data_IF_456448766935
#
_entry.id   IF_456448766935
#
_cell.length_a   1.000
_cell.length_b   1.000
_cell.length_c   1.000
_cell.angle_alpha   90.00
_cell.angle_beta   90.00
_cell.angle_gamma   90.00
#
_symmetry.space_group_name_H-M   'P 1'
#
loop_
_entity.id
_entity.type
_entity.pdbx_description
1 polymer ?
#
# COMPACT_ATOMS: atom_id res chain seq x y z
N UNK A 1 8.92 -26.08 -10.25
CA UNK A 1 7.90 -24.98 -9.83
C UNK A 1 8.15 -24.31 -8.15
N UNK A 2 8.49 -23.35 -8.15
CA UNK A 2 8.55 -22.81 -6.55
C UNK A 2 7.69 -22.20 -6.04
N UNK A 3 6.44 -23.14 -5.94
CA UNK A 3 5.34 -22.28 -4.97
C UNK A 3 5.94 -21.25 -4.25
N UNK A 4 5.31 -20.02 -4.67
CA UNK A 4 5.49 -18.67 -3.33
C UNK A 4 4.00 -19.18 -2.46
N UNK A 5 3.66 -19.38 -1.18
CA UNK A 5 2.89 -18.62 -0.66
C UNK A 5 3.10 -17.14 -0.13
N UNK A 6 1.85 -16.46 -0.32
CA UNK A 6 1.90 -14.83 0.16
C UNK A 6 0.93 -14.59 0.62
N UNK A 7 0.63 -14.54 2.14
CA UNK A 7 -0.34 -14.23 2.94
C UNK A 7 -1.01 -12.26 2.65
N UNK A 8 -2.15 -12.32 2.05
CA UNK A 8 -2.73 -11.47 2.33
C UNK A 8 -2.93 -10.52 3.13
N UNK A 9 -2.49 -9.52 3.91
CA UNK A 9 -2.26 -8.80 4.77
C UNK A 9 -3.18 -7.48 4.39
N UNK A 10 -3.90 -6.99 5.63
CA UNK A 10 -4.39 -5.37 4.84
C UNK A 10 -3.82 -4.86 5.97
N UNK A 11 -3.66 -3.45 5.88
CA UNK A 11 -2.74 -2.69 7.24
C UNK A 11 -4.45 -1.25 6.64
N UNK A 12 -4.78 -0.68 8.01
CA UNK A 12 -5.90 -0.21 8.13
C UNK A 12 -5.03 1.30 9.19
N UNK A 13 -5.81 2.29 8.52
CA UNK A 13 -5.49 3.82 9.15
C UNK A 13 -3.95 3.88 8.47
N UNK A 14 -3.57 5.33 8.52
CA UNK A 14 -2.44 6.05 8.02
C UNK A 14 -1.15 5.56 8.99
N UNK A 15 -1.53 5.08 10.23
CA UNK A 15 -0.61 4.96 11.42
C UNK A 15 -0.13 3.50 10.56
N UNK A 16 -0.60 2.30 10.44
CA UNK A 16 -0.44 0.59 10.40
C UNK A 16 0.10 1.18 8.52
N UNK A 17 0.19 1.43 7.74
CA UNK A 17 0.03 1.79 6.12
C UNK A 17 1.62 2.17 6.77
N UNK A 18 1.88 3.43 7.35
CA UNK A 18 2.86 3.96 7.19
C UNK A 18 4.15 3.00 7.87
N UNK A 19 3.62 2.44 9.34
CA UNK A 19 4.34 1.14 9.84
C UNK A 19 5.07 0.12 8.66
N UNK A 20 4.10 -0.24 7.86
CA UNK A 20 4.25 -1.52 6.61
C UNK A 20 5.10 -0.71 5.77
N UNK A 21 4.86 0.34 5.19
CA UNK A 21 5.60 1.06 4.45
C UNK A 21 7.32 1.66 4.48
N UNK A 22 7.30 1.65 6.01
CA UNK A 22 8.64 2.35 6.25
C UNK A 22 8.57 3.71 6.48
N UNK A 23 7.33 4.54 6.01
CA UNK A 23 7.48 5.78 5.86
C UNK A 23 7.01 6.79 7.42
N UNK A 24 6.75 7.84 7.56
CA UNK A 24 6.35 8.90 7.95
C UNK A 24 4.75 8.98 7.77
N UNK A 25 3.96 9.19 8.72
CA UNK A 25 2.73 9.26 8.78
C UNK A 25 2.36 10.28 7.51
N UNK A 26 3.01 11.46 7.77
CA UNK A 26 2.78 12.37 6.71
C UNK A 26 2.56 12.71 5.23
N UNK A 27 4.03 11.90 5.22
CA UNK A 27 4.45 11.13 3.95
C UNK A 27 3.11 10.46 3.16
N UNK A 28 2.68 9.39 4.07
CA UNK A 28 2.03 8.30 3.13
C UNK A 28 0.77 9.06 3.06
N UNK A 29 0.15 9.75 3.89
CA UNK A 29 -0.66 10.48 3.62
C UNK A 29 -0.86 11.53 2.71
N UNK A 30 0.35 11.91 2.30
CA UNK A 30 0.33 12.83 0.83
C UNK A 30 0.27 12.23 0.34
N UNK A 31 0.87 11.10 -0.30
CA UNK A 31 1.29 10.23 -1.23
C UNK A 31 -0.15 9.25 -1.52
N UNK A 32 -1.20 9.12 -0.61
CA UNK A 32 -2.21 8.23 -0.74
C UNK A 32 -3.27 9.24 -1.29
N UNK A 33 -3.14 10.69 -0.67
CA UNK A 33 -3.98 11.79 -1.40
C UNK A 33 -3.89 12.17 -2.90
N UNK A 34 -2.03 12.04 -3.20
CA UNK A 34 -1.35 11.96 -4.51
C UNK A 34 -2.02 10.44 -5.24
N UNK A 35 -2.38 9.80 -4.94
CA UNK A 35 -2.87 8.38 -5.81
C UNK A 35 -1.48 7.53 -5.84
N UNK A 36 -0.60 7.95 -5.20
CA UNK A 36 0.67 7.43 -5.32
C UNK A 36 1.16 6.23 -4.30
N UNK A 37 -0.06 5.67 -3.48
CA UNK A 37 0.12 4.62 -2.71
C UNK A 37 -1.34 4.26 -2.97
N UNK A 38 -1.71 2.95 -3.69
CA UNK A 38 -2.91 2.10 -3.93
C UNK A 38 -3.76 1.98 -2.52
N UNK A 39 -3.82 2.80 -1.81
CA UNK A 39 -4.81 2.53 -0.38
C UNK A 39 -6.64 2.80 -1.05
N UNK A 40 -7.30 2.42 -0.64
CA UNK A 40 -8.76 2.73 -0.46
C UNK A 40 -9.30 2.66 0.45
N UNK A 41 -10.67 3.25 0.73
CA UNK A 41 -11.13 3.85 1.68
C UNK A 41 -12.06 2.35 1.96
N UNK A 42 -12.20 1.83 3.45
CA UNK A 42 -13.87 1.19 4.09
C UNK A 42 -14.41 1.87 3.96
N UNK A 43 -15.75 1.15 4.71
CA UNK A 43 -17.06 1.15 4.30
C UNK A 43 -17.34 2.39 5.39
N UNK A 44 -16.02 2.54 6.77
CA UNK A 44 -16.03 3.36 7.84
C UNK A 44 -15.28 5.23 7.25
N UNK A 45 -14.52 4.28 6.10
CA UNK A 45 -14.19 5.80 5.62
C UNK A 45 -12.55 6.10 6.19
N UNK A 46 -11.86 4.40 6.61
CA UNK A 46 -10.58 4.72 7.11
C UNK A 46 -9.73 4.39 5.67
N UNK A 47 -8.51 5.02 5.84
CA UNK A 47 -7.91 4.30 4.45
C UNK A 47 -7.28 2.50 4.84
N UNK A 48 -6.98 2.08 3.78
CA UNK A 48 -6.73 0.79 4.02
C UNK A 48 -6.05 0.38 2.63
N UNK A 49 -4.76 0.03 3.15
CA UNK A 49 -3.92 -1.08 1.84
C UNK A 49 -3.41 -2.30 2.53
N UNK A 50 -3.98 -3.04 1.28
CA UNK A 50 -3.17 -4.43 1.15
C UNK A 50 -1.90 -4.96 0.63
N UNK A 51 -1.31 -5.71 1.27
CA UNK A 51 0.02 -6.07 -0.10
C UNK A 51 -0.10 -6.21 -0.92
N UNK A 52 -1.01 -7.43 -1.63
CA UNK A 52 -1.31 -7.32 -2.55
C UNK A 52 -1.29 -5.90 -3.78
N UNK A 53 -1.96 -5.10 -3.49
CA UNK A 53 -2.38 -4.18 -4.16
C UNK A 53 -1.45 -3.06 -4.24
N UNK A 54 -0.57 -3.38 -3.19
CA UNK A 54 0.73 -2.51 -2.97
C UNK A 54 1.79 -3.17 -3.90
N UNK A 55 2.08 -3.92 -4.09
CA UNK A 55 2.77 -4.91 -4.95
C UNK A 55 2.52 -5.05 -6.64
N UNK A 56 1.15 -5.14 -6.63
CA UNK A 56 0.80 -4.75 -7.51
C UNK A 56 1.20 -3.30 -8.50
N UNK A 57 0.95 -2.52 -7.91
CA UNK A 57 1.03 -1.22 -8.22
C UNK A 57 2.88 -0.78 -8.49
N UNK A 58 3.59 -1.38 -8.16
CA UNK A 58 4.93 -1.53 -8.21
C UNK A 58 5.41 -2.11 -9.09
N UNK A 59 4.73 -3.18 -10.09
CA UNK A 59 4.91 -3.66 -11.42
C UNK A 59 4.42 -2.96 -12.41
N UNK A 60 3.57 -2.06 -12.43
CA UNK A 60 2.99 -1.00 -13.43
C UNK A 60 4.02 0.37 -13.35
N UNK A 61 5.29 0.30 -13.00
CA UNK A 61 6.08 1.07 -12.36
C UNK A 61 7.46 0.63 -13.33
N UNK A 62 7.70 0.43 -14.95
CA UNK A 62 8.63 0.17 -15.47
C UNK A 62 9.94 1.15 -14.96
N UNK A 63 11.09 -0.14 -14.52
CA UNK A 63 12.09 0.62 -14.16
C UNK A 63 12.92 1.48 -15.41
N UNK A 64 12.99 2.97 -15.20
CA UNK A 64 13.00 4.13 -16.05
C UNK A 64 14.60 3.33 -16.01
N UNK A 65 15.21 3.31 -17.36
CA UNK A 65 16.40 2.62 -17.77
C UNK A 65 17.61 4.43 -17.58
#
# INVERSE_FOLDING_TARGET
MVTVELRLEFYCGIKEIARFLGMHQDTVSRKIRQGKIPAKKDDLGRWVLSNLDYYQSLKDVEPKP
#
